data_IF_387134779063
#
_entry.id   IF_387134779063
#
_cell.length_a   1.000
_cell.length_b   1.000
_cell.length_c   1.000
_cell.angle_alpha   90.00
_cell.angle_beta   90.00
_cell.angle_gamma   90.00
#
_symmetry.space_group_name_H-M   'P 1'
#
loop_
_entity.id
_entity.type
_entity.pdbx_description
1 polymer ?
#
# COMPACT_ATOMS: atom_id res chain seq x y z
N UNK A 1 1.53 -16.69 -4.09
CA UNK A 1 1.89 -18.18 -3.34
C UNK A 1 2.98 -17.73 -2.67
N UNK A 2 2.80 -18.14 -1.33
CA UNK A 2 3.89 -17.40 -0.21
C UNK A 2 4.83 -18.91 -0.24
N UNK A 3 6.26 -18.86 -1.39
CA UNK A 3 6.97 -20.24 -1.54
C UNK A 3 8.25 -20.57 -0.25
N UNK A 4 7.76 -20.23 0.83
CA UNK A 4 8.83 -20.15 1.97
C UNK A 4 8.76 -21.95 2.41
N UNK A 5 7.67 -22.27 2.35
CA UNK A 5 7.75 -23.87 3.05
C UNK A 5 6.92 -25.09 1.66
N UNK A 6 8.22 -24.82 0.93
CA UNK A 6 8.39 -26.37 0.37
C UNK A 6 9.56 -27.12 1.07
N UNK A 7 9.38 -27.47 2.07
CA UNK A 7 9.97 -28.96 2.87
C UNK A 7 10.95 -29.66 1.92
N UNK A 8 11.79 -29.68 2.30
CA UNK A 8 12.57 -31.10 1.09
C UNK A 8 11.79 -32.70 0.97
N UNK A 9 11.19 -33.00 2.17
CA UNK A 9 10.63 -34.17 2.53
C UNK A 9 8.88 -33.81 2.13
N UNK A 10 8.27 -35.27 1.25
CA UNK A 10 7.27 -34.93 0.95
C UNK A 10 6.45 -35.90 2.05
N UNK A 11 6.79 -36.03 3.18
CA UNK A 11 6.08 -36.59 3.80
C UNK A 11 5.58 -35.61 4.92
N UNK A 12 6.99 -34.75 5.23
CA UNK A 12 6.49 -33.49 6.50
C UNK A 12 5.17 -32.75 5.25
N UNK A 13 5.45 -32.24 3.87
CA UNK A 13 4.52 -31.87 3.13
C UNK A 13 3.03 -32.29 3.33
N UNK A 14 2.62 -33.78 3.10
CA UNK A 14 2.16 -34.27 3.68
C UNK A 14 0.68 -34.25 5.06
N UNK A 15 1.53 -34.05 5.81
CA UNK A 15 1.10 -34.00 6.88
C UNK A 15 0.22 -32.59 7.65
N UNK A 16 1.43 -31.63 7.10
CA UNK A 16 1.21 -30.44 7.47
C UNK A 16 0.17 -29.44 6.48
N UNK A 17 -0.06 -30.01 5.28
CA UNK A 17 -1.64 -29.68 3.87
C UNK A 17 -2.15 -29.25 4.52
N UNK A 18 -3.10 -30.39 5.65
CA UNK A 18 -4.35 -29.97 6.19
C UNK A 18 -4.46 -28.84 7.32
N UNK A 19 -3.10 -28.53 8.29
CA UNK A 19 -3.20 -27.64 8.73
C UNK A 19 -2.69 -25.98 8.16
N UNK A 20 -1.83 -26.06 7.10
CA UNK A 20 -1.44 -24.50 6.20
C UNK A 20 -2.45 -23.50 6.50
N UNK A 21 -3.67 -24.17 6.53
CA UNK A 21 -4.49 -22.34 6.73
C UNK A 21 -4.94 -21.88 8.00
N UNK A 22 -4.52 -23.02 9.36
CA UNK A 22 -4.81 -22.68 10.52
C UNK A 22 -3.36 -22.23 10.79
N UNK A 23 -2.49 -22.66 10.55
CA UNK A 23 -1.15 -22.47 11.26
C UNK A 23 -0.55 -21.04 10.27
N UNK A 24 -0.72 -20.76 8.96
CA UNK A 24 -0.57 -19.73 8.01
C UNK A 24 -2.14 -18.78 7.84
N UNK A 25 -2.71 -18.58 8.83
CA UNK A 25 -3.43 -17.75 8.46
C UNK A 25 -3.10 -16.43 6.95
N UNK A 26 -3.94 -16.87 6.08
CA UNK A 26 -3.68 -15.74 4.71
C UNK A 26 -4.22 -14.64 4.41
N UNK A 27 -4.48 -13.71 4.33
CA UNK A 27 -4.96 -12.23 3.79
C UNK A 27 -4.90 -12.36 2.53
N UNK A 28 -6.46 -12.77 2.09
CA UNK A 28 -6.45 -13.22 0.67
C UNK A 28 -8.01 -12.31 0.75
N UNK A 29 -8.57 -12.00 0.07
CA UNK A 29 -10.20 -11.39 -0.50
C UNK A 29 -10.86 -12.77 -0.41
N UNK A 30 -11.90 -12.89 0.64
CA UNK A 30 -12.64 -14.07 0.73
C UNK A 30 -13.29 -14.79 -1.25
N UNK A 31 -13.42 -14.06 -2.52
CA UNK A 31 -13.24 -13.96 -3.37
C UNK A 31 -12.41 -14.31 -4.37
N UNK A 32 -11.25 -14.61 -4.14
CA UNK A 32 -10.25 -14.20 -5.20
C UNK A 32 -10.09 -15.70 -5.87
N UNK A 33 -10.58 -15.31 -7.43
CA UNK A 33 -10.10 -16.84 -8.55
C UNK A 33 -11.99 -17.46 -8.77
N UNK A 34 -12.86 -16.24 -8.06
CA UNK A 34 -13.97 -16.88 -8.44
C UNK A 34 -14.25 -16.03 -9.70
N UNK A 35 -14.44 -16.22 -11.30
CA UNK A 35 -15.00 -15.26 -11.68
C UNK A 35 -16.09 -14.72 -11.47
N UNK A 36 -16.46 -13.19 -12.18
CA UNK A 36 -17.44 -12.17 -11.96
C UNK A 36 -18.73 -12.98 -12.27
N UNK A 37 -19.00 -14.28 -13.82
CA UNK A 37 -20.42 -14.57 -13.93
C UNK A 37 -20.41 -15.90 -12.40
N UNK A 38 -19.50 -16.60 -12.04
CA UNK A 38 -19.86 -17.65 -11.22
C UNK A 38 -20.08 -16.85 -10.05
N UNK A 39 -19.50 -15.69 -9.37
CA UNK A 39 -20.18 -15.13 -8.43
C UNK A 39 -21.58 -14.25 -8.13
N UNK A 40 -21.99 -13.82 -9.91
CA UNK A 40 -23.11 -13.05 -10.45
C UNK A 40 -24.03 -14.16 -9.92
N UNK A 41 -23.83 -15.70 -10.35
CA UNK A 41 -24.49 -17.01 -10.18
C UNK A 41 -24.97 -16.97 -8.23
N UNK A 42 -23.56 -16.94 -8.04
CA UNK A 42 -24.15 -17.11 -6.48
C UNK A 42 -24.43 -15.90 -5.37
N UNK A 43 -24.58 -14.79 -5.66
CA UNK A 43 -24.85 -13.61 -4.87
C UNK A 43 -24.09 -13.11 -3.97
N UNK A 44 -22.48 -13.76 -4.18
CA UNK A 44 -21.72 -14.10 -3.56
C UNK A 44 -20.75 -12.32 -3.87
N UNK A 45 -20.96 -11.04 -2.56
CA UNK A 45 -19.83 -10.05 -2.93
C UNK A 45 -18.72 -9.90 -2.57
N UNK A 46 -17.76 -9.50 -2.80
CA UNK A 46 -16.38 -9.61 -2.78
C UNK A 46 -16.23 -8.16 -1.37
N UNK A 47 -15.63 -8.87 -0.31
CA UNK A 47 -15.85 -8.36 1.09
C UNK A 47 -13.91 -7.88 0.86
N UNK A 48 -13.71 -6.59 0.62
CA UNK A 48 -11.96 -6.38 1.08
C UNK A 48 -12.03 -7.00 2.74
N UNK A 49 -10.53 -7.42 3.07
CA UNK A 49 -9.57 -7.84 4.44
C UNK A 49 -9.49 -6.63 5.08
N UNK A 50 -9.38 -5.43 4.59
CA UNK A 50 -9.00 -4.36 5.65
C UNK A 50 -10.13 -3.34 4.77
N UNK A 51 -10.35 -2.42 5.78
CA UNK A 51 -11.01 -1.27 5.93
C UNK A 51 -9.72 0.36 5.16
N UNK A 52 -8.86 -0.08 5.83
CA UNK A 52 -7.34 0.75 6.08
C UNK A 52 -5.88 0.31 4.99
N UNK A 53 -5.17 0.35 4.56
CA UNK A 53 -4.27 0.20 4.36
C UNK A 53 -3.33 0.54 3.81
N UNK A 54 -1.95 0.65 3.54
CA UNK A 54 -1.20 1.33 2.65
C UNK A 54 -0.45 -0.31 2.19
N UNK A 55 0.07 0.40 0.43
CA UNK A 55 0.40 -0.46 -0.49
C UNK A 55 1.76 -0.04 -1.17
N UNK A 56 2.32 -0.33 -2.38
CA UNK A 56 3.29 0.39 -3.47
C UNK A 56 2.20 0.04 -4.59
N UNK A 57 2.20 1.03 -5.05
CA UNK A 57 1.71 0.62 -6.93
C UNK A 57 2.98 0.30 -7.53
N UNK A 58 2.48 -1.10 -8.33
CA UNK A 58 3.14 -2.15 -8.57
C UNK A 58 2.95 -2.11 -10.57
N UNK A 59 3.97 -1.98 -11.48
CA UNK A 59 3.91 -2.12 -12.64
C UNK A 59 2.83 -3.15 -13.42
N UNK A 60 1.74 -2.66 -13.97
CA UNK A 60 0.27 -3.46 -14.72
C UNK A 60 1.37 -3.52 -16.06
N UNK A 61 1.34 -4.51 -16.48
CA UNK A 61 2.00 -4.45 -17.89
C UNK A 61 0.26 -4.33 -18.65
N UNK A 62 0.47 -3.48 -18.97
CA UNK A 62 -0.97 -2.70 -19.93
C UNK A 62 -0.66 -2.67 -21.43
N UNK A 63 -0.55 -4.24 -21.90
CA UNK A 63 -0.11 -3.67 -23.33
C UNK A 63 -1.76 -4.13 -23.80
N UNK A 64 -2.00 -2.67 -24.15
CA UNK A 64 -3.02 -2.49 -25.13
C UNK A 64 -4.64 -2.96 -25.33
N UNK A 65 -5.26 -3.46 -24.18
CA UNK A 65 -6.92 -4.05 -23.92
C UNK A 65 -6.74 -4.01 -22.31
N UNK A 66 -6.49 -3.33 -21.60
CA UNK A 66 -7.23 -3.06 -20.28
C UNK A 66 -8.28 -2.00 -20.12
N UNK A 67 -9.51 -3.12 -20.01
CA UNK A 67 -11.04 -2.14 -20.11
C UNK A 67 -11.22 -1.34 -19.35
N UNK A 68 -10.36 -0.44 -18.54
CA UNK A 68 -10.42 0.72 -17.62
C UNK A 68 -9.51 1.46 -16.96
N UNK A 69 -8.99 2.53 -17.27
CA UNK A 69 -8.06 3.64 -17.36
C UNK A 69 -7.83 4.06 -15.78
N UNK A 70 -8.81 3.77 -14.82
CA UNK A 70 -8.65 4.22 -13.75
C UNK A 70 -8.39 3.13 -12.83
N UNK A 71 -7.97 1.80 -13.01
CA UNK A 71 -7.53 1.02 -12.38
C UNK A 71 -6.35 0.94 -12.47
N UNK A 72 -5.35 0.69 -11.21
CA UNK A 72 -4.39 0.43 -10.78
C UNK A 72 -4.02 -1.10 -9.88
N UNK A 73 -2.98 -1.16 -9.84
CA UNK A 73 -2.81 -2.04 -8.96
C UNK A 73 -1.83 -2.15 -7.56
N UNK A 74 -1.99 -2.97 -6.85
CA UNK A 74 -1.35 -1.94 -5.67
C UNK A 74 -1.01 -2.79 -4.70
N UNK A 75 0.23 -3.16 -4.02
CA UNK A 75 0.93 -4.51 -3.22
C UNK A 75 0.71 -4.02 -2.10
N UNK A 76 -0.23 -4.75 -1.70
CA UNK A 76 -0.49 -4.41 -0.02
C UNK A 76 0.55 -5.50 0.72
N UNK A 77 1.11 -5.22 1.83
CA UNK A 77 2.15 -6.10 2.49
C UNK A 77 1.36 -5.89 4.03
N UNK A 78 0.95 -7.56 4.31
CA UNK A 78 1.06 -7.72 5.89
C UNK A 78 1.72 -8.52 6.40
N UNK A 79 2.25 -8.42 7.73
CA UNK A 79 2.97 -8.99 8.61
C UNK A 79 1.93 -10.34 9.56
N UNK A 80 2.49 -11.34 8.49
CA UNK A 80 1.55 -12.61 9.48
C UNK A 80 2.26 -13.61 10.25
N UNK A 81 1.33 -13.73 11.48
CA UNK A 81 2.41 -14.62 12.43
C UNK A 81 2.02 -15.99 11.39
N UNK A 82 3.04 -16.65 11.30
CA UNK A 82 3.39 -17.95 11.69
C UNK A 82 3.62 -18.68 13.19
N UNK A 83 2.14 -19.05 13.48
CA UNK A 83 2.30 -19.87 14.53
C UNK A 83 2.99 -21.00 15.00
N UNK A 84 3.11 -21.79 13.57
CA UNK A 84 4.44 -22.99 13.94
C UNK A 84 5.79 -22.26 14.73
N UNK A 85 5.99 -21.23 14.37
CA UNK A 85 7.55 -20.41 14.47
C UNK A 85 7.60 -19.40 15.34
N UNK A 86 6.08 -18.90 16.05
CA UNK A 86 5.99 -17.78 16.30
C UNK A 86 6.42 -16.51 15.86
N UNK A 87 7.23 -16.81 14.46
CA UNK A 87 7.65 -15.74 13.57
C UNK A 87 6.70 -14.61 12.68
N UNK A 88 6.92 -13.37 12.20
CA UNK A 88 6.26 -12.60 11.64
C UNK A 88 6.79 -12.43 10.43
N UNK A 89 6.40 -12.78 9.62
CA UNK A 89 6.84 -12.83 8.10
C UNK A 89 5.71 -11.93 7.03
N UNK A 90 6.59 -10.90 6.47
CA UNK A 90 5.98 -10.45 5.23
C UNK A 90 4.98 -11.54 4.02
N UNK A 91 3.39 -11.24 4.13
CA UNK A 91 3.27 -11.58 3.09
C UNK A 91 2.55 -10.52 2.13
N UNK A 92 2.25 -10.93 0.60
CA UNK A 92 2.24 -9.68 -0.27
C UNK A 92 1.07 -10.40 -0.81
N UNK A 93 0.39 -8.99 -1.51
CA UNK A 93 -0.98 -9.51 -2.26
C UNK A 93 -1.14 -8.27 -3.03
N UNK A 94 -1.44 -8.28 -4.31
CA UNK A 94 -1.76 -6.91 -5.16
C UNK A 94 -3.56 -7.27 -5.16
N UNK A 95 -3.63 -5.95 -5.38
CA UNK A 95 -5.36 -5.52 -5.38
C UNK A 95 -5.47 -4.46 -5.99
N UNK A 96 -6.89 -4.42 -6.68
CA UNK A 96 -7.01 -3.59 -7.56
C UNK A 96 -7.95 -2.82 -7.12
N UNK A 97 -7.67 -1.21 -7.51
CA UNK A 97 -7.81 -0.37 -7.07
C UNK A 97 -7.83 1.12 -8.20
N UNK A 98 -9.11 1.42 -7.30
CA UNK A 98 -9.90 2.59 -8.23
C UNK A 98 -9.06 4.20 -7.76
N UNK A 99 -7.78 4.09 -8.79
CA UNK A 99 -7.15 5.94 -9.06
C UNK A 99 -7.98 6.83 -8.69
N UNK A 100 -9.49 7.39 -9.51
CA UNK A 100 -9.77 8.36 -9.41
C UNK A 100 -9.01 9.05 -10.20
N UNK A 101 -9.22 10.78 -9.80
CA UNK A 101 -8.46 11.85 -10.74
C UNK A 101 -6.91 11.78 -10.08
N UNK A 102 -6.20 11.07 -8.89
CA UNK A 102 -4.79 11.27 -8.25
C UNK A 102 -3.76 10.92 -9.52
N UNK A 103 -2.48 11.81 -9.12
CA UNK A 103 -1.56 11.49 -10.10
C UNK A 103 -0.94 10.63 -8.99
N UNK A 104 -0.36 8.91 -9.59
CA UNK A 104 0.20 7.90 -9.37
C UNK A 104 0.78 7.33 -10.38
N UNK A 105 2.21 7.59 -10.20
CA UNK A 105 3.41 6.73 -10.83
C UNK A 105 3.30 5.30 -9.66
N UNK A 106 4.47 4.50 -10.54
CA UNK A 106 4.96 3.38 -10.50
C UNK A 106 5.89 3.06 -9.12
N UNK A 107 5.67 2.27 -8.54
CA UNK A 107 6.28 2.55 -7.57
C UNK A 107 5.79 3.26 -6.09
N UNK A 108 5.21 4.73 -6.32
CA UNK A 108 4.00 5.04 -4.93
C UNK A 108 3.86 4.77 -3.92
N UNK A 109 3.74 4.65 -2.58
CA UNK A 109 3.20 4.22 -1.68
C UNK A 109 2.00 5.35 -1.20
N UNK A 110 0.93 4.26 -1.34
CA UNK A 110 -0.58 5.04 -1.92
C UNK A 110 -1.13 3.93 -0.27
N UNK A 111 -2.20 5.09 0.00
CA UNK A 111 -3.28 4.87 1.32
C UNK A 111 -4.19 4.72 0.08
N UNK A 112 -5.30 3.22 0.63
CA UNK A 112 -6.17 2.98 -0.32
C UNK A 112 -7.40 2.63 1.00
N UNK A 113 -8.60 2.74 1.09
CA UNK A 113 -9.64 2.60 1.42
C UNK A 113 -10.42 1.99 1.04
N UNK A 114 -11.71 1.12 2.01
CA UNK A 114 -12.08 -0.16 1.25
C UNK A 114 -13.48 0.92 0.65
N UNK A 115 -14.20 0.55 -0.38
CA UNK A 115 -15.13 0.88 -1.17
C UNK A 115 -16.56 -0.54 -0.86
N UNK A 116 -17.83 0.43 -0.54
CA UNK A 116 -18.93 -0.05 -0.21
C UNK A 116 -19.74 1.12 -1.05
N UNK A 117 -20.57 0.53 -2.45
CA UNK A 117 -20.12 -0.28 -2.88
C UNK A 117 -19.23 -0.37 -3.55
N UNK A 118 -18.50 -1.88 -3.99
CA UNK A 118 -17.29 -2.00 -4.96
C UNK A 118 -17.35 -1.44 -6.23
N UNK A 119 -16.19 -0.57 -6.63
CA UNK A 119 -16.51 0.59 -7.95
C UNK A 119 -16.55 -1.10 -9.44
N UNK A 120 -16.07 -1.93 -9.54
CA UNK A 120 -15.88 -3.28 -10.20
C UNK A 120 -15.77 -4.32 -9.37
N UNK A 121 -16.21 -5.78 -9.77
CA UNK A 121 -15.83 -6.86 -9.12
C UNK A 121 -14.87 -7.54 -8.32
N UNK A 122 -13.80 -6.88 -9.02
CA UNK A 122 -12.35 -6.93 -7.99
C UNK A 122 -11.67 -5.89 -7.78
N UNK A 123 -12.70 -4.69 -7.91
CA UNK A 123 -12.05 -3.36 -7.54
C UNK A 123 -12.81 -2.99 -6.27
N UNK A 124 -12.42 -3.27 -4.88
CA UNK A 124 -12.98 -3.10 -3.87
C UNK A 124 -12.45 -2.07 -3.05
N UNK A 125 -10.74 -1.71 -3.57
CA UNK A 125 -10.17 -0.58 -2.71
C UNK A 125 -10.41 0.80 -3.69
N UNK A 126 -10.50 1.75 -3.14
CA UNK A 126 -10.41 3.60 -3.51
C UNK A 126 -9.06 3.97 -3.31
N UNK A 127 -8.17 4.52 -3.66
CA UNK A 127 -7.25 5.42 -3.30
C UNK A 127 -7.61 6.60 -2.75
N UNK A 128 -7.44 6.95 -1.81
CA UNK A 128 -7.56 8.04 -0.43
C UNK A 128 -6.27 9.40 -0.77
N UNK A 129 -5.46 8.69 -1.01
CA UNK A 129 -3.93 9.98 -0.51
C UNK A 129 -2.58 8.72 -1.33
N UNK A 130 -2.12 9.67 -2.46
CA UNK A 130 -0.48 9.55 -1.93
C UNK A 130 0.39 9.60 -0.79
N UNK A 131 0.79 8.77 -0.48
CA UNK A 131 1.87 9.21 0.92
C UNK A 131 3.28 9.67 0.45
N UNK A 132 3.64 8.67 -0.05
CA UNK A 132 5.31 8.76 -0.41
C UNK A 132 5.20 8.58 -2.37
N UNK A 133 5.41 10.05 -2.86
CA UNK A 133 5.23 10.01 -4.51
C UNK A 133 7.16 9.63 -4.82
N UNK A 134 7.71 8.24 -5.60
CA UNK A 134 8.85 8.26 -5.82
C UNK A 134 9.11 9.43 -6.24
N UNK A 135 10.85 9.67 -5.93
CA UNK A 135 11.51 10.65 -6.51
C UNK A 135 11.31 12.34 -5.94
N UNK A 136 10.40 12.13 -5.07
CA UNK A 136 9.63 13.36 -4.54
C UNK A 136 9.46 13.11 -3.35
N UNK A 137 10.41 12.62 -2.57
CA UNK A 137 9.33 12.07 -1.35
C UNK A 137 9.26 13.60 -0.12
N UNK A 138 8.60 13.91 0.32
CA UNK A 138 8.52 15.10 1.25
C UNK A 138 8.70 13.95 2.64
N UNK A 139 9.20 14.80 3.72
CA UNK A 139 9.36 14.43 5.22
C UNK A 139 8.31 14.72 5.86
N UNK A 140 7.72 13.67 6.36
CA UNK A 140 6.14 14.24 7.18
C UNK A 140 6.56 14.90 8.52
N UNK A 141 7.84 14.46 9.12
CA UNK A 141 7.86 15.44 10.22
C UNK A 141 8.84 16.90 10.15
N UNK A 142 9.18 17.25 9.13
CA UNK A 142 10.22 18.51 8.94
C UNK A 142 8.95 19.40 7.28
N UNK A 143 8.28 18.26 6.79
CA UNK A 143 7.71 19.02 5.34
C UNK A 143 8.40 19.37 4.66
N UNK A 144 9.79 18.93 4.57
CA UNK A 144 11.09 19.61 3.66
C UNK A 144 10.67 18.12 3.02
N UNK A 145 11.26 18.41 1.15
CA UNK A 145 12.04 17.67 0.61
C UNK A 145 12.81 16.82 0.98
N UNK A 146 13.39 15.58 1.13
CA UNK A 146 14.20 14.47 1.32
C UNK A 146 14.91 13.48 -0.06
N UNK A 147 15.75 13.30 0.10
CA UNK A 147 16.40 12.02 -0.66
C UNK A 147 17.28 10.91 -0.01
N UNK A 148 16.23 9.74 0.54
CA UNK A 148 16.70 8.77 1.46
C UNK A 148 16.44 9.51 3.06
N UNK A 149 18.21 8.97 3.38
CA UNK A 149 18.44 9.79 5.11
C UNK A 149 18.37 11.35 4.70
N UNK A 150 19.52 11.78 3.38
CA UNK A 150 19.27 13.05 3.72
C UNK A 150 18.72 14.09 3.30
N UNK A 151 18.91 15.39 3.32
CA UNK A 151 18.41 16.54 2.91
C UNK A 151 19.00 17.33 1.95
N UNK A 152 19.50 17.56 0.78
CA UNK A 152 19.67 18.66 -0.53
C UNK A 152 20.16 19.48 -0.09
N UNK A 153 21.08 20.45 -0.04
CA UNK A 153 21.69 21.90 0.20
C UNK A 153 20.69 22.55 0.20
N UNK A 154 20.49 23.15 -1.02
CA UNK A 154 19.46 23.94 -1.21
C UNK A 154 18.20 23.90 -0.63
N UNK A 155 17.50 23.11 -0.31
CA UNK A 155 16.68 22.52 1.35
C UNK A 155 16.77 23.23 2.31
N UNK A 156 17.87 23.03 2.64
CA UNK A 156 19.14 23.39 4.05
C UNK A 156 19.23 24.73 4.40
N UNK A 157 19.54 25.63 2.70
CA UNK A 157 19.83 26.69 2.97
C UNK A 157 18.36 27.80 2.48
N UNK A 158 17.45 27.04 2.22
CA UNK A 158 16.19 27.91 2.33
C UNK A 158 15.32 27.77 3.80
N UNK A 159 15.57 26.48 4.68
CA UNK A 159 15.39 26.65 5.75
C UNK A 159 15.80 27.34 6.69
N UNK A 160 17.46 27.60 6.57
CA UNK A 160 18.16 28.38 7.48
C UNK A 160 18.09 30.25 7.53
N UNK A 161 17.45 30.07 6.04
CA UNK A 161 17.35 31.76 5.72
C UNK A 161 15.55 31.64 6.18
N UNK A 162 14.15 31.01 5.93
CA UNK A 162 13.36 31.45 6.53
C UNK A 162 13.27 31.30 7.92
N UNK A 163 14.22 30.69 8.62
CA UNK A 163 14.39 30.87 10.28
C UNK A 163 15.30 32.35 11.03
N UNK A 164 15.85 32.41 10.03
CA UNK A 164 16.46 34.09 10.25
C UNK A 164 15.54 34.81 10.19
N UNK A 165 14.47 34.93 8.84
CA UNK A 165 13.88 35.67 8.51
C UNK A 165 12.78 36.07 9.80
N UNK A 166 12.42 34.77 10.64
CA UNK A 166 11.32 34.22 11.42
C UNK A 166 12.35 35.04 13.25
N UNK A 167 13.07 35.00 12.96
CA UNK A 167 13.43 35.37 14.00
C UNK A 167 13.74 37.10 14.15
N UNK A 168 14.41 37.63 12.83
CA UNK A 168 14.54 39.18 12.63
C UNK A 168 13.11 39.95 12.54
N UNK A 169 12.37 39.28 12.20
CA UNK A 169 10.47 39.38 12.53
C UNK A 169 10.12 39.75 13.62
N UNK A 170 10.28 38.36 14.87
CA UNK A 170 10.34 38.50 16.04
C UNK A 170 10.77 39.77 16.60
N UNK A 171 12.01 39.97 16.90
CA UNK A 171 12.79 40.67 17.37
C UNK A 171 12.15 42.42 17.07
N UNK A 172 11.37 42.35 16.09
CA UNK A 172 10.67 43.81 15.87
C UNK A 172 9.71 44.37 16.58
N UNK A 173 9.08 43.19 16.90
CA UNK A 173 7.37 43.00 17.39
C UNK A 173 7.52 43.33 18.99
N UNK A 174 8.76 43.10 19.74
CA UNK A 174 8.99 43.03 21.45
C UNK A 174 9.38 43.91 21.69
N UNK A 175 9.59 45.41 21.03
CA UNK A 175 9.91 46.77 21.63
C UNK A 175 8.69 47.65 21.37
N UNK A 176 7.78 47.81 22.61
CA UNK A 176 6.79 48.77 22.97
C UNK A 176 7.40 49.95 23.42
N UNK A 177 7.91 50.89 22.85
CA UNK A 177 8.11 52.13 23.89
C UNK A 177 6.57 52.94 24.64
#
# INVERSE_FOLDING_TARGET
>A
MVRYWLHRSARVQKLVAPHVQKLFPFHKPELEGVSPVNASYSGKVVKAPFDLAIGKVVPFGQKISASRKDIIKVKIHKLCLNKFLLRYFYQTRTYWVHRGDADVDIGDIVLVERCDPPVAFNAVYKLKKVVFNVGNITDPMSGLRCEGPDFPADVMQQWLDERQHKLQTSHRYTLPV
#
